data_IF_562924504123
#
_entry.id   IF_562924504123
#
_cell.length_a   1.000
_cell.length_b   1.000
_cell.length_c   1.000
_cell.angle_alpha   90.00
_cell.angle_beta   90.00
_cell.angle_gamma   90.00
#
_symmetry.space_group_name_H-M   'P 1'
#
loop_
_entity.id
_entity.type
_entity.pdbx_description
1 polymer ?
#
# COMPACT_ATOMS: atom_id res chain seq x y z
N UNK A 1 16.09 0.49 12.20
CA UNK A 1 17.35 0.92 11.69
C UNK A 1 18.52 0.26 12.35
N UNK A 2 18.59 -0.56 13.42
CA UNK A 2 19.59 -1.36 13.47
C UNK A 2 19.44 -2.72 12.93
N UNK A 3 18.26 -2.75 12.90
CA UNK A 3 17.86 -4.28 12.27
C UNK A 3 18.39 -4.59 10.77
N UNK A 4 17.80 -2.78 10.09
CA UNK A 4 18.34 -2.93 8.71
C UNK A 4 19.15 -2.58 8.40
N UNK A 5 20.54 -1.89 9.44
CA UNK A 5 22.12 -1.75 8.73
C UNK A 5 22.75 -2.98 9.27
N UNK A 6 22.21 -4.02 10.40
CA UNK A 6 22.75 -5.24 10.24
C UNK A 6 22.31 -6.27 9.18
N UNK A 7 20.95 -6.06 8.87
CA UNK A 7 20.52 -7.43 8.06
C UNK A 7 21.45 -6.86 6.23
N UNK A 8 21.67 -5.31 6.19
CA UNK A 8 21.79 -5.19 4.58
C UNK A 8 23.79 -5.62 4.82
N UNK A 9 24.39 -5.50 5.86
CA UNK A 9 25.70 -5.72 6.13
C UNK A 9 25.49 -7.16 5.99
N UNK A 10 24.86 -8.02 7.12
CA UNK A 10 24.98 -9.56 7.12
C UNK A 10 25.08 -10.18 5.54
N UNK A 11 23.98 -9.40 4.55
CA UNK A 11 23.36 -10.21 3.14
C UNK A 11 24.29 -10.32 2.45
N UNK A 12 25.84 -9.88 2.90
CA UNK A 12 26.69 -9.76 2.24
C UNK A 12 27.76 -11.34 2.11
N UNK A 13 27.49 -11.69 3.49
CA UNK A 13 27.81 -12.99 4.11
C UNK A 13 26.88 -14.33 4.17
N UNK A 14 25.84 -14.11 4.07
CA UNK A 14 24.79 -14.77 4.63
C UNK A 14 23.73 -15.15 3.35
N UNK A 15 22.99 -16.16 2.87
CA UNK A 15 22.22 -16.43 1.42
C UNK A 15 20.68 -15.98 2.50
N UNK A 16 20.54 -16.11 3.53
CA UNK A 16 19.14 -16.31 4.29
C UNK A 16 19.44 -15.68 5.44
N UNK A 17 18.76 -14.08 6.05
CA UNK A 17 18.33 -13.84 6.99
C UNK A 17 17.14 -13.84 7.81
N UNK A 18 16.73 -14.45 9.11
CA UNK A 18 15.30 -14.68 9.66
C UNK A 18 15.29 -13.96 10.75
N UNK A 19 15.00 -12.38 10.97
CA UNK A 19 14.31 -11.43 11.93
C UNK A 19 13.64 -12.42 12.76
N UNK A 20 14.06 -12.66 14.20
CA UNK A 20 13.25 -12.87 15.37
C UNK A 20 12.65 -11.72 15.73
N UNK A 21 11.47 -11.51 16.37
CA UNK A 21 11.24 -10.24 17.62
C UNK A 21 9.90 -10.85 17.80
N UNK A 22 9.21 -10.47 18.66
CA UNK A 22 7.99 -10.74 19.79
C UNK A 22 6.65 -10.83 18.40
N UNK A 23 6.64 -10.43 17.52
CA UNK A 23 5.39 -10.17 16.37
C UNK A 23 5.84 -11.46 15.74
N UNK A 24 7.17 -11.75 15.48
CA UNK A 24 7.17 -12.96 14.86
C UNK A 24 6.66 -14.23 15.45
N UNK A 25 6.51 -14.28 16.45
CA UNK A 25 5.40 -15.38 17.01
C UNK A 25 3.89 -15.53 16.39
N UNK A 26 3.74 -14.71 15.75
CA UNK A 26 2.44 -14.67 15.56
C UNK A 26 1.82 -14.25 13.78
N UNK A 27 3.24 -13.90 13.23
CA UNK A 27 3.23 -13.40 11.73
C UNK A 27 4.33 -14.17 11.22
N UNK A 28 5.22 -14.83 11.52
CA UNK A 28 6.15 -15.53 10.77
C UNK A 28 6.00 -16.80 10.02
N UNK A 29 6.62 -17.23 9.23
CA UNK A 29 6.49 -18.29 8.20
C UNK A 29 6.48 -19.41 8.97
N UNK A 30 6.63 -19.57 10.67
CA UNK A 30 6.91 -20.67 11.34
C UNK A 30 8.48 -21.09 11.17
N UNK A 31 8.80 -22.31 10.60
CA UNK A 31 9.98 -23.02 11.00
C UNK A 31 11.01 -22.21 10.26
N UNK A 32 11.37 -21.08 9.44
CA UNK A 32 12.21 -19.99 8.59
C UNK A 32 12.89 -20.73 7.44
N UNK A 33 12.02 -21.67 6.77
CA UNK A 33 12.56 -22.31 5.35
C UNK A 33 11.89 -20.53 4.62
N UNK A 34 12.94 -20.84 3.56
CA UNK A 34 12.50 -19.55 2.47
C UNK A 34 11.52 -19.74 2.07
N UNK A 35 10.40 -19.62 1.38
CA UNK A 35 9.22 -19.61 0.68
C UNK A 35 9.34 -19.97 -0.25
N UNK A 36 8.79 -20.89 -1.27
CA UNK A 36 9.56 -21.11 -2.90
C UNK A 36 10.03 -20.41 -4.07
N UNK A 37 9.63 -18.66 -3.91
CA UNK A 37 9.40 -17.54 -4.64
C UNK A 37 10.52 -16.64 -3.58
N UNK A 38 10.78 -17.20 -2.90
CA UNK A 38 12.24 -16.21 -2.35
C UNK A 38 13.59 -16.98 -3.40
N UNK A 39 14.15 -16.12 -3.47
CA UNK A 39 15.32 -16.41 -4.25
C UNK A 39 16.12 -16.22 -3.08
N UNK A 40 16.89 -17.42 -2.70
CA UNK A 40 18.09 -17.28 -1.64
C UNK A 40 19.23 -18.41 -1.99
N UNK A 41 19.90 -18.48 -0.89
CA UNK A 41 21.62 -19.03 -1.53
C UNK A 41 22.48 -18.01 -1.60
N UNK A 42 23.63 -17.62 -1.03
CA UNK A 42 24.00 -16.32 -0.75
C UNK A 42 25.77 -16.43 -1.68
N UNK A 43 26.61 -15.73 -1.02
CA UNK A 43 28.01 -15.41 -1.52
C UNK A 43 28.56 -16.34 -1.08
N UNK A 44 29.90 -17.12 -1.55
CA UNK A 44 30.67 -17.81 -0.62
C UNK A 44 29.99 -19.28 -0.60
N UNK A 45 30.67 -19.66 0.46
CA UNK A 45 29.58 -20.89 1.01
C UNK A 45 28.29 -21.28 1.49
N UNK A 46 27.59 -20.51 1.28
CA UNK A 46 26.09 -20.33 1.16
C UNK A 46 25.55 -20.86 0.27
N UNK A 47 26.45 -20.72 -0.84
CA UNK A 47 25.77 -21.68 -2.24
C UNK A 47 25.28 -21.31 -2.91
N UNK A 48 24.49 -21.48 -4.12
CA UNK A 48 23.14 -21.19 -4.97
C UNK A 48 22.45 -22.03 -4.75
N UNK A 49 21.02 -22.04 -4.60
CA UNK A 49 19.58 -22.52 -4.48
C UNK A 49 18.87 -22.63 -5.76
N UNK A 50 19.58 -22.84 -6.62
CA UNK A 50 19.03 -22.38 -8.33
C UNK A 50 19.58 -23.42 -9.23
N UNK A 51 19.00 -23.50 -10.25
CA UNK A 51 19.26 -24.25 -11.72
C UNK A 51 19.90 -23.10 -12.39
N UNK A 52 21.00 -23.82 -13.33
CA UNK A 52 22.07 -22.58 -13.64
C UNK A 52 21.52 -22.59 -15.35
N UNK A 53 21.03 -21.60 -15.51
CA UNK A 53 21.02 -21.52 -17.13
C UNK A 53 20.18 -20.24 -17.05
N UNK A 54 20.88 -19.13 -18.07
CA UNK A 54 20.28 -18.32 -19.16
C UNK A 54 20.34 -16.94 -18.01
N UNK A 55 19.21 -16.47 -17.94
CA UNK A 55 19.48 -15.11 -16.84
C UNK A 55 19.78 -15.61 -15.60
N UNK A 56 19.31 -17.01 -14.55
CA UNK A 56 19.43 -17.27 -13.62
C UNK A 56 20.73 -17.81 -13.27
N UNK A 57 21.56 -17.95 -14.85
CA UNK A 57 23.29 -18.33 -14.19
C UNK A 57 23.50 -16.50 -14.09
N UNK A 58 23.10 -15.83 -14.65
CA UNK A 58 23.58 -14.17 -14.43
C UNK A 58 23.20 -13.99 -12.83
N UNK A 59 21.89 -14.34 -12.48
CA UNK A 59 21.70 -13.69 -11.07
C UNK A 59 22.41 -14.66 -10.49
N UNK A 60 22.72 -15.91 -10.53
CA UNK A 60 23.86 -16.50 -9.36
C UNK A 60 24.86 -15.82 -9.05
N UNK A 61 25.54 -15.28 -9.80
CA UNK A 61 26.72 -14.46 -9.58
C UNK A 61 26.25 -12.83 -8.93
N UNK A 62 25.37 -12.40 -8.77
CA UNK A 62 24.68 -11.69 -7.95
C UNK A 62 24.13 -11.94 -6.83
N UNK A 63 25.38 -11.08 -5.55
CA UNK A 63 24.47 -10.69 -4.20
C UNK A 63 23.37 -11.05 -3.97
N UNK A 64 22.96 -11.68 -3.30
CA UNK A 64 21.52 -12.21 -2.89
C UNK A 64 20.96 -12.73 -1.63
N UNK A 65 20.64 -12.55 -0.95
CA UNK A 65 19.76 -13.04 0.34
C UNK A 65 18.65 -13.06 0.99
N UNK A 66 17.89 -13.86 1.05
CA UNK A 66 16.60 -13.88 1.36
C UNK A 66 16.24 -13.48 2.95
N UNK A 67 15.38 -12.30 3.02
CA UNK A 67 15.27 -11.86 4.24
C UNK A 67 13.98 -12.18 4.86
N UNK A 68 13.78 -13.10 5.90
CA UNK A 68 12.19 -13.28 6.62
C UNK A 68 12.29 -12.37 7.83
N UNK A 69 10.94 -12.64 8.37
CA UNK A 69 10.35 -11.39 9.52
C UNK A 69 9.06 -11.15 10.15
N UNK A 70 8.94 -10.83 10.89
CA UNK A 70 7.69 -9.98 11.19
C UNK A 70 7.41 -8.89 9.62
N UNK A 71 5.87 -8.87 9.55
CA UNK A 71 5.76 -7.78 8.12
C UNK A 71 5.90 -6.30 8.58
N UNK A 72 6.20 -6.03 10.10
CA UNK A 72 7.13 -4.36 10.83
C UNK A 72 8.05 -4.23 10.29
N UNK A 73 8.90 -5.46 10.30
CA UNK A 73 10.58 -5.43 10.30
C UNK A 73 11.05 -5.65 9.24
N UNK A 74 10.37 -5.90 8.22
CA UNK A 74 10.60 -6.67 6.93
C UNK A 74 10.14 -5.10 5.65
N UNK A 75 8.76 -4.32 6.70
CA UNK A 75 8.75 -2.89 6.18
C UNK A 75 9.95 -2.01 6.79
N UNK A 76 10.51 -2.33 7.34
CA UNK A 76 11.56 -1.25 8.12
C UNK A 76 12.69 -1.61 7.24
N UNK A 77 13.07 -2.52 6.85
CA UNK A 77 14.26 -3.32 5.85
C UNK A 77 14.63 -3.00 4.56
N UNK A 78 12.69 -2.90 4.22
CA UNK A 78 12.54 -2.60 2.51
C UNK A 78 12.25 -1.29 2.23
N UNK A 79 11.80 -0.48 3.32
CA UNK A 79 11.36 0.57 2.67
C UNK A 79 9.94 0.45 1.79
N UNK A 80 9.38 -1.02 1.80
CA UNK A 80 7.84 -1.00 1.01
C UNK A 80 7.56 -1.77 1.89
N UNK A 81 5.92 -0.89 2.40
CA UNK A 81 5.00 -1.37 3.43
C UNK A 81 4.55 -3.12 2.75
N UNK A 82 4.86 -3.72 4.25
CA UNK A 82 4.06 -4.95 3.70
C UNK A 82 2.42 -4.75 4.84
N UNK A 83 1.73 -5.99 4.17
CA UNK A 83 0.40 -6.11 4.72
C UNK A 83 0.21 -6.88 6.06
N UNK A 84 -0.31 -5.87 7.28
CA UNK A 84 -0.40 -6.64 8.81
C UNK A 84 0.86 -5.98 9.29
N UNK A 85 1.64 -5.21 9.14
CA UNK A 85 2.80 -4.27 9.19
C UNK A 85 2.21 -3.23 10.36
N UNK A 86 2.72 -2.51 11.47
CA UNK A 86 1.89 -1.31 12.37
C UNK A 86 2.64 -0.50 11.30
N UNK A 87 1.23 0.51 11.09
CA UNK A 87 0.80 1.99 10.96
C UNK A 87 2.20 2.72 11.98
N UNK A 88 2.86 3.86 11.42
CA UNK A 88 3.37 4.85 11.71
C UNK A 88 2.31 5.84 11.52
N UNK A 89 1.80 6.20 12.72
CA UNK A 89 1.10 7.74 12.87
C UNK A 89 2.06 8.67 13.03
N UNK A 90 1.87 9.90 12.05
CA UNK A 90 2.65 11.19 12.13
C UNK A 90 2.22 12.28 13.01
N UNK A 91 2.78 12.85 13.24
CA UNK A 91 2.76 14.18 14.58
C UNK A 91 2.01 15.17 13.51
N UNK A 92 1.92 15.69 12.37
CA UNK A 92 1.18 16.56 11.47
C UNK A 92 0.72 15.43 10.25
N UNK A 93 -0.29 16.37 9.35
CA UNK A 93 -0.84 15.69 8.31
C UNK A 93 0.36 15.47 7.21
N UNK A 94 0.49 14.36 6.35
CA UNK A 94 1.37 13.69 5.65
C UNK A 94 1.94 14.64 4.48
N UNK A 95 1.07 15.37 4.61
CA UNK A 95 1.18 16.30 2.81
C UNK A 95 2.09 17.32 3.77
N UNK A 96 2.20 17.89 4.85
CA UNK A 96 3.22 18.82 5.31
C UNK A 96 4.62 18.34 5.07
N UNK A 97 4.93 16.93 4.79
CA UNK A 97 6.22 16.62 5.31
C UNK A 97 6.89 16.84 3.35
N UNK A 98 8.22 17.25 3.94
CA UNK A 98 8.60 16.14 2.32
C UNK A 98 9.07 15.27 2.14
N UNK A 99 9.62 14.69 1.38
CA UNK A 99 9.74 13.49 0.61
C UNK A 99 10.98 12.68 1.57
N UNK A 100 11.83 13.06 2.10
CA UNK A 100 12.93 12.99 2.78
C UNK A 100 12.64 12.26 4.04
N UNK A 101 11.51 13.22 4.52
CA UNK A 101 10.57 13.10 5.97
C UNK A 101 9.46 11.47 6.11
N UNK A 102 9.05 11.35 4.76
CA UNK A 102 7.65 10.54 4.71
C UNK A 102 8.88 8.88 4.82
N UNK A 103 8.10 8.00 5.38
CA UNK A 103 8.66 6.66 5.56
C UNK A 103 7.36 5.84 5.02
N UNK A 104 7.78 4.71 4.77
CA UNK A 104 6.79 3.39 4.34
C UNK A 104 5.99 3.25 5.67
N UNK A 105 4.75 2.96 5.13
CA UNK A 105 3.90 2.45 6.69
C UNK A 105 3.62 4.07 7.47
N UNK A 106 3.72 4.95 7.09
CA UNK A 106 3.14 6.50 7.68
C UNK A 106 2.14 6.29 6.85
N UNK A 107 0.88 6.59 7.95
CA UNK A 107 -0.41 6.24 7.92
C UNK A 107 -1.53 7.43 8.64
N UNK A 108 -1.96 8.30 7.79
CA UNK A 108 -2.92 9.17 8.28
C UNK A 108 -4.17 8.59 8.38
N UNK A 109 -5.46 8.24 9.30
CA UNK A 109 -6.72 7.95 9.64
C UNK A 109 -7.62 9.27 9.65
N UNK A 110 -8.60 9.19 8.70
CA UNK A 110 -9.74 10.69 8.62
C UNK A 110 -10.19 10.56 9.76
N UNK A 111 -11.22 11.58 9.95
CA UNK A 111 -12.08 11.70 10.23
C UNK A 111 -13.50 10.95 9.48
N UNK A 112 -14.57 10.62 10.31
CA UNK A 112 -15.84 9.98 9.10
C UNK A 112 -16.67 11.00 8.76
N UNK A 113 -17.23 10.82 7.45
CA UNK A 113 -18.23 11.44 6.73
C UNK A 113 -19.14 10.85 6.26
N UNK A 114 -21.02 11.30 6.66
CA UNK A 114 -21.85 10.04 6.02
C UNK A 114 -22.53 10.60 4.72
N UNK A 115 -22.47 9.57 4.03
CA UNK A 115 -23.09 9.96 2.84
C UNK A 115 -24.13 10.24 2.72
N UNK A 116 -24.60 11.40 2.13
CA UNK A 116 -26.00 11.56 1.87
C UNK A 116 -26.69 11.46 0.55
N UNK A 117 -27.94 11.05 0.51
CA UNK A 117 -29.04 11.01 -0.63
C UNK A 117 -28.98 11.85 -1.60
N UNK A 118 -28.79 12.92 -1.21
CA UNK A 118 -28.40 14.34 -1.98
C UNK A 118 -27.62 14.37 -3.15
N UNK A 119 -26.27 13.83 -2.13
CA UNK A 119 -24.89 13.73 -2.50
C UNK A 119 -24.86 12.86 -4.20
N UNK A 120 -25.18 11.95 -3.86
CA UNK A 120 -25.83 10.61 -4.96
C UNK A 120 -26.64 11.36 -6.15
N UNK A 121 -27.46 12.11 -5.60
CA UNK A 121 -28.33 12.57 -6.41
C UNK A 121 -27.63 13.83 -7.72
N UNK A 122 -26.90 14.65 -6.83
CA UNK A 122 -25.79 16.06 -7.61
C UNK A 122 -25.08 14.89 -8.09
N UNK A 123 -24.18 14.00 -7.89
CA UNK A 123 -22.91 13.40 -8.56
C UNK A 123 -23.61 12.76 -9.41
N UNK A 124 -24.57 12.44 -9.94
CA UNK A 124 -25.47 11.39 -11.11
C UNK A 124 -26.03 12.76 -12.08
N UNK A 125 -26.17 13.84 -11.49
CA UNK A 125 -26.69 14.73 -12.47
C UNK A 125 -25.12 15.83 -13.05
N UNK A 126 -24.06 15.68 -12.25
CA UNK A 126 -22.82 15.91 -12.67
C UNK A 126 -21.96 15.28 -13.11
N UNK A 127 -22.51 14.01 -13.34
CA UNK A 127 -21.28 13.03 -14.04
C UNK A 127 -21.98 12.55 -15.30
N UNK A 128 -23.42 12.74 -15.15
CA UNK A 128 -24.36 12.46 -15.89
C UNK A 128 -24.45 10.74 -15.97
N UNK A 129 -23.90 10.31 -15.28
CA UNK A 129 -24.27 8.64 -14.46
C UNK A 129 -25.15 8.31 -14.10
N UNK A 130 -26.33 7.96 -15.30
CA UNK A 130 -28.08 7.79 -14.05
C UNK A 130 -27.94 6.64 -14.32
N UNK A 131 -27.03 5.41 -14.40
CA UNK A 131 -27.06 4.48 -13.83
C UNK A 131 -28.29 3.69 -13.29
N UNK A 132 -29.43 2.86 -13.56
CA UNK A 132 -30.15 2.55 -12.61
C UNK A 132 -29.98 2.16 -11.02
N UNK A 133 -29.05 1.61 -10.81
CA UNK A 133 -28.92 1.31 -9.47
C UNK A 133 -28.07 2.70 -8.90
N UNK A 134 -28.14 3.62 -9.21
CA UNK A 134 -27.69 5.03 -8.34
C UNK A 134 -29.08 5.87 -8.76
N UNK A 135 -30.10 5.75 -9.27
CA UNK A 135 -31.29 6.53 -9.46
C UNK A 135 -33.09 6.01 -9.09
N UNK A 136 -32.38 5.03 -9.38
CA UNK A 136 -33.95 4.46 -9.74
C UNK A 136 -34.39 3.15 -8.44
N UNK A 137 -35.16 3.51 -7.76
CA UNK A 137 -34.95 2.26 -6.47
C UNK A 137 -36.00 1.15 -6.97
N UNK A 138 -36.79 1.24 -7.55
CA UNK A 138 -37.72 0.37 -8.13
C UNK A 138 -37.03 -0.77 -9.15
N UNK A 139 -35.73 -0.51 -9.80
CA UNK A 139 -35.59 -0.92 -10.66
C UNK A 139 -34.31 -2.47 -9.66
N UNK A 140 -34.04 -1.94 -8.27
CA UNK A 140 -33.37 -2.74 -7.70
C UNK A 140 -34.08 -4.35 -7.45
N UNK A 141 -34.96 -4.89 -7.58
CA UNK A 141 -35.55 -6.08 -7.41
C UNK A 141 -34.28 -6.79 -8.24
N UNK A 142 -34.19 -7.76 -7.39
CA UNK A 142 -33.45 -9.06 -8.03
C UNK A 142 -32.18 -8.46 -8.11
N UNK A 143 -31.39 -7.71 -8.12
CA UNK A 143 -30.04 -7.48 -8.18
C UNK A 143 -29.02 -7.30 -6.50
N UNK A 144 -27.87 -7.28 -6.87
CA UNK A 144 -26.83 -7.37 -5.72
C UNK A 144 -27.19 -6.04 -5.16
N UNK A 145 -28.18 -4.95 -5.38
CA UNK A 145 -27.87 -4.18 -4.41
C UNK A 145 -29.56 -3.79 -3.53
N UNK A 146 -29.51 -3.05 -2.20
CA UNK A 146 -30.34 -3.25 -1.23
C UNK A 146 -30.92 -1.96 -1.65
N UNK A 147 -30.02 -0.68 -1.89
CA UNK A 147 -30.73 0.22 -1.50
C UNK A 147 -29.94 0.77 -2.93
N UNK A 148 -30.18 2.20 -3.46
CA UNK A 148 -29.72 2.98 -4.54
C UNK A 148 -27.83 3.37 -3.91
N UNK A 149 -27.19 2.68 -4.03
CA UNK A 149 -26.04 2.85 -4.44
C UNK A 149 -25.03 4.35 -4.73
N UNK A 150 -24.09 4.54 -3.91
CA UNK A 150 -22.94 5.90 -4.46
C UNK A 150 -22.49 5.35 -5.77
N UNK A 151 -22.12 6.28 -6.31
CA UNK A 151 -20.96 5.72 -7.48
C UNK A 151 -19.98 5.65 -6.70
N UNK A 152 -18.96 4.71 -7.62
CA UNK A 152 -17.65 3.96 -6.90
C UNK A 152 -16.97 5.62 -7.51
N UNK A 153 -16.71 6.62 -8.12
CA UNK A 153 -16.05 7.37 -8.63
C UNK A 153 -16.34 8.71 -7.46
N UNK A 154 -18.22 8.41 -7.27
CA UNK A 154 -17.75 9.81 -6.09
C UNK A 154 -17.26 9.52 -4.87
N UNK A 155 -17.05 7.70 -4.82
CA UNK A 155 -16.80 7.75 -3.65
C UNK A 155 -15.02 7.88 -3.24
N UNK A 156 -14.96 7.65 -4.26
CA UNK A 156 -13.24 8.04 -5.07
C UNK A 156 -12.73 9.35 -4.45
N UNK A 157 -13.54 10.48 -5.38
CA UNK A 157 -13.46 11.75 -4.98
C UNK A 157 -13.71 12.18 -3.64
N UNK A 158 -14.41 11.89 -2.76
CA UNK A 158 -15.01 12.12 -1.45
C UNK A 158 -14.30 11.29 -0.50
N UNK A 159 -13.21 10.40 -0.97
CA UNK A 159 -12.38 9.68 -0.40
C UNK A 159 -10.64 10.85 -0.43
N UNK A 160 -10.68 11.07 -1.70
CA UNK A 160 -9.65 11.99 -2.28
C UNK A 160 -10.31 13.57 -1.09
N UNK A 161 -11.02 13.99 -0.95
CA UNK A 161 -11.31 15.10 -0.21
C UNK A 161 -11.26 14.75 1.21
N UNK A 162 -11.48 13.68 0.95
CA UNK A 162 -11.05 13.29 3.24
C UNK A 162 -9.80 13.52 3.53
N UNK A 163 -8.91 13.15 2.68
CA UNK A 163 -7.63 13.25 2.86
C UNK A 163 -6.52 14.07 2.38
N UNK A 164 -6.87 15.24 1.67
CA UNK A 164 -6.40 16.18 1.36
C UNK A 164 -6.35 17.60 2.20
N UNK A 165 -4.96 17.42 1.96
CA UNK A 165 -4.35 19.02 2.89
C UNK A 165 -4.42 20.61 2.33
N UNK A 166 -5.63 21.05 1.97
CA UNK A 166 -6.05 22.07 1.49
C UNK A 166 -5.07 23.66 1.34
N UNK A 167 -4.18 23.53 2.20
CA UNK A 167 -2.96 24.74 2.37
C UNK A 167 -1.89 23.89 1.15
N UNK A 168 -0.92 24.95 0.67
CA UNK A 168 -0.04 25.14 -0.09
C UNK A 168 0.86 24.34 0.98
N UNK A 169 1.58 23.26 0.28
CA UNK A 169 2.36 22.14 1.22
C UNK A 169 3.84 21.75 0.12
N UNK A 170 4.64 20.69 0.28
CA UNK A 170 5.58 20.00 -0.54
C UNK A 170 4.93 19.12 -1.26
N UNK A 171 3.59 18.79 -1.42
CA UNK A 171 3.04 17.81 -2.59
C UNK A 171 2.59 18.63 -3.48
N UNK A 172 3.32 18.83 -5.00
CA UNK A 172 2.49 19.26 -6.23
C UNK A 172 1.38 18.67 -6.67
N UNK A 173 0.82 17.61 -6.41
CA UNK A 173 -0.07 17.07 -7.13
C UNK A 173 -0.35 15.74 -7.04
N UNK A 174 -1.45 15.19 -7.36
CA UNK A 174 -2.30 13.51 -7.67
C UNK A 174 -1.41 13.17 -8.76
N UNK A 175 -0.53 11.85 -8.87
CA UNK A 175 0.04 12.01 -10.32
C UNK A 175 -0.93 10.85 -10.78
N UNK A 176 -1.94 9.65 -9.92
CA UNK A 176 -2.47 8.92 -11.21
C UNK A 176 -3.07 7.69 -10.15
N UNK A 177 -3.45 6.92 -10.49
CA UNK A 177 -3.78 5.42 -9.53
C UNK A 177 -3.47 3.98 -10.49
N UNK A 178 -2.75 3.50 -9.64
CA UNK A 178 -2.30 2.36 -10.64
C UNK A 178 -3.39 1.52 -10.70
N UNK A 179 -4.37 1.41 -9.36
CA UNK A 179 -5.55 0.03 -9.23
C UNK A 179 -6.31 0.86 -8.32
N UNK A 180 -7.95 0.28 -8.71
CA UNK A 180 -9.03 1.00 -8.02
C UNK A 180 -9.84 -0.19 -7.49
N UNK A 181 -10.85 -0.25 -6.66
CA UNK A 181 -11.53 -1.79 -6.76
C UNK A 181 -12.57 -1.47 -5.75
N UNK A 182 -13.61 -1.41 -6.30
CA UNK A 182 -14.82 -1.16 -5.21
C UNK A 182 -15.34 -2.53 -4.92
N UNK A 183 -15.40 -2.57 -3.40
CA UNK A 183 -15.03 -4.09 -3.10
C UNK A 183 -16.81 -4.69 -3.00
N UNK A 184 -17.51 -3.36 -2.46
CA UNK A 184 -18.95 -3.68 -1.45
C UNK A 184 -20.02 -2.38 -2.49
N UNK A 185 -21.04 -2.03 -2.34
CA UNK A 185 -21.80 -1.04 -2.54
C UNK A 185 -21.19 -0.18 -0.89
N UNK A 186 -21.53 1.21 -1.42
CA UNK A 186 -21.49 2.22 -0.17
C UNK A 186 -23.26 2.89 -0.80
N UNK A 187 -23.84 2.87 0.60
CA UNK A 187 -25.51 3.57 0.51
C UNK A 187 -25.29 4.92 1.26
N UNK A 188 -26.62 5.86 1.12
CA UNK A 188 -27.01 6.71 1.78
C UNK A 188 -26.96 6.17 3.45
N UNK A 189 -26.42 7.29 4.65
CA UNK A 189 -26.13 7.22 5.82
C UNK A 189 -24.99 6.05 6.26
N UNK A 190 -24.64 5.57 5.06
CA UNK A 190 -22.63 4.77 5.19
C UNK A 190 -22.35 5.91 6.00
N UNK A 191 -21.25 5.73 6.48
CA UNK A 191 -20.18 6.82 7.14
C UNK A 191 -18.90 6.18 6.82
N UNK A 192 -18.11 6.90 5.81
CA UNK A 192 -16.80 6.31 5.63
C UNK A 192 -15.33 7.02 6.26
N UNK A 193 -14.77 6.66 6.12
CA UNK A 193 -13.36 7.35 6.39
C UNK A 193 -12.43 6.59 5.76
N UNK A 194 -10.77 7.45 5.50
CA UNK A 194 -9.51 6.85 4.58
C UNK A 194 -8.65 6.78 5.25
N UNK A 195 -8.13 5.51 5.18
CA UNK A 195 -6.67 5.33 5.94
C UNK A 195 -5.81 5.40 4.28
N UNK A 196 -4.98 6.83 4.66
CA UNK A 196 -4.23 6.60 3.74
C UNK A 196 -2.54 6.66 4.38
N UNK A 197 -1.99 5.32 3.47
CA UNK A 197 -0.58 4.85 3.62
C UNK A 197 0.30 5.18 2.61
N UNK A 198 2.00 5.27 3.31
CA UNK A 198 2.59 5.35 2.31
C UNK A 198 3.14 3.85 1.99
N UNK A 199 2.80 3.90 0.73
CA UNK A 199 3.31 2.25 0.33
C UNK A 199 4.67 2.54 0.11
N UNK A 200 5.36 2.74 -0.02
CA UNK A 200 7.02 3.10 -1.03
C UNK A 200 7.89 4.56 -0.93
N UNK A 201 8.25 4.82 -1.13
CA UNK A 201 8.77 5.86 -1.56
C UNK A 201 10.08 5.40 -3.35
N UNK A 202 9.66 6.47 -4.45
CA UNK A 202 10.60 5.87 -5.50
C UNK A 202 10.97 7.32 -5.64
N UNK A 203 12.25 7.54 -6.29
CA UNK A 203 12.87 8.49 -6.86
C UNK A 203 12.26 8.74 -8.50
N UNK A 204 11.97 9.60 -8.78
CA UNK A 204 11.86 9.65 -10.04
C UNK A 204 12.26 11.14 -10.95
N UNK A 205 12.96 10.84 -11.94
CA UNK A 205 13.72 11.47 -12.79
C UNK A 205 12.61 12.04 -13.56
N UNK A 206 12.22 12.98 -13.97
CA UNK A 206 10.86 13.91 -14.61
C UNK A 206 11.98 14.55 -15.62
N UNK A 207 12.17 14.62 -16.63
CA UNK A 207 12.99 15.74 -17.84
C UNK A 207 14.39 15.67 -17.37
N UNK A 208 15.33 15.18 -16.32
CA UNK A 208 16.52 15.70 -15.59
C UNK A 208 16.21 16.29 -15.09
N UNK A 209 14.85 16.30 -14.05
CA UNK A 209 14.95 17.13 -12.80
C UNK A 209 13.92 15.44 -11.71
N UNK A 210 14.95 15.72 -10.74
CA UNK A 210 14.92 14.71 -9.62
C UNK A 210 13.90 15.66 -8.41
N UNK A 211 12.60 15.09 -8.91
CA UNK A 211 10.53 15.34 -7.68
C UNK A 211 10.76 13.74 -6.62
#
# INVERSE_FOLDING_TARGET
>A
KIATEFSVEAASHHGRILVLNRESATNSTGHGSPLPTLVHGGPGRAGGGEEMGGMRGVKHYLQRCAIQGSPTTITEITGIFQAGAKYKEPEQHPFKYHFEDIEAGMSLKTHKRTITDSEIANFANLSWDHFYAHTDITSLNHTIFEKRAAHGYFILSAAAGLFVYPNKGPVAANYGLDSCRFMRPIYHNDSIYVRLTCQEKRDKDVRGKQF
#
